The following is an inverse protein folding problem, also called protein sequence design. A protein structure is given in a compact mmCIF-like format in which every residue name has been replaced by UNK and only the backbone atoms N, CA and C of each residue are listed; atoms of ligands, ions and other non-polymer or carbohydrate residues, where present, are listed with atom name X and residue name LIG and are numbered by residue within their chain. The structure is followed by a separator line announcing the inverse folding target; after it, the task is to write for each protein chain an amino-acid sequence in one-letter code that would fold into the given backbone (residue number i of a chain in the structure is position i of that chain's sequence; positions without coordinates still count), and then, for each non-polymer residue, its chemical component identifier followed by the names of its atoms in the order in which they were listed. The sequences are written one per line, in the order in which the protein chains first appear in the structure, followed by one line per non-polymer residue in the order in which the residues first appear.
data_IF_261561446823
#
_entry.id   IF_261561446823
#
_cell.length_a   1.000
_cell.length_b   1.000
_cell.length_c   1.000
_cell.angle_alpha   90.00
_cell.angle_beta   90.00
_cell.angle_gamma   90.00
#
_symmetry.space_group_name_H-M   'P 1'
#
loop_
_entity.id
_entity.type
_entity.pdbx_description
1 polymer ?
#
# COMPACT_ATOMS: atom_id res chain seq x y z
N UNK A 1 10.27 -6.77 -27.80
CA UNK A 1 8.94 -7.51 -27.34
C UNK A 1 9.84 -8.83 -26.27
N UNK A 2 10.60 -9.40 -26.25
CA UNK A 2 10.89 -10.41 -25.81
C UNK A 2 11.57 -10.11 -24.74
N UNK A 3 12.57 -9.16 -24.48
CA UNK A 3 12.89 -8.75 -23.37
C UNK A 3 12.36 -7.99 -22.31
N UNK A 4 11.65 -7.11 -22.50
CA UNK A 4 10.11 -6.55 -21.71
C UNK A 4 9.28 -7.46 -20.95
N UNK A 5 8.88 -8.32 -21.74
CA UNK A 5 8.03 -9.57 -20.97
C UNK A 5 9.35 -10.19 -20.24
N UNK A 6 9.91 -10.55 -20.06
CA UNK A 6 11.48 -11.08 -19.30
C UNK A 6 11.76 -10.43 -17.87
N UNK A 7 11.33 -9.10 -18.00
CA UNK A 7 11.85 -8.11 -16.64
C UNK A 7 10.08 -8.17 -16.21
N UNK A 8 9.21 -8.11 -16.86
CA UNK A 8 8.16 -7.86 -15.76
C UNK A 8 7.71 -9.43 -15.36
N UNK A 9 8.02 -10.60 -16.13
CA UNK A 9 7.82 -11.62 -15.30
C UNK A 9 9.38 -12.35 -14.32
N UNK A 10 10.03 -11.43 -14.49
CA UNK A 10 11.15 -11.09 -13.21
C UNK A 10 10.78 -10.08 -11.85
N UNK A 11 9.51 -9.15 -12.19
CA UNK A 11 9.08 -8.82 -11.21
C UNK A 11 7.98 -9.61 -10.09
N UNK A 12 7.64 -10.04 -11.42
CA UNK A 12 6.12 -11.26 -10.93
C UNK A 12 6.56 -12.10 -10.03
N UNK A 13 7.73 -12.88 -10.46
CA UNK A 13 8.65 -14.12 -9.83
C UNK A 13 8.78 -13.65 -8.54
N UNK A 14 9.71 -12.15 -8.29
CA UNK A 14 10.08 -11.71 -7.21
C UNK A 14 9.02 -11.15 -6.21
N UNK A 15 7.74 -11.01 -6.70
CA UNK A 15 6.46 -10.83 -5.85
C UNK A 15 5.15 -12.02 -5.29
N UNK A 16 6.33 -12.82 -5.43
CA UNK A 16 5.06 -13.88 -4.98
C UNK A 16 4.30 -14.73 -6.23
N UNK A 17 3.59 -13.76 -6.73
CA UNK A 17 2.40 -14.05 -7.29
C UNK A 17 2.69 -14.52 -8.25
N UNK A 18 3.93 -15.29 -8.58
CA UNK A 18 3.75 -15.46 -10.04
C UNK A 18 4.41 -17.41 -9.82
N UNK A 19 4.57 -17.90 -8.62
CA UNK A 19 5.03 -19.06 -8.62
C UNK A 19 4.22 -20.07 -8.66
N UNK A 20 3.30 -20.64 -9.42
CA UNK A 20 2.79 -21.90 -10.03
C UNK A 20 3.91 -22.87 -10.30
N UNK A 21 4.83 -22.71 -8.89
CA UNK A 21 6.25 -24.36 -9.32
C UNK A 21 5.64 -25.00 -8.15
N UNK A 22 4.64 -26.16 -9.36
CA UNK A 22 4.41 -27.33 -8.69
C UNK A 22 6.02 -28.19 -8.01
N UNK A 23 5.65 -28.06 -7.27
CA UNK A 23 6.48 -28.92 -6.23
C UNK A 23 5.39 -29.95 -5.12
N UNK A 24 4.38 -30.72 -5.96
CA UNK A 24 4.22 -31.54 -5.31
C UNK A 24 5.55 -32.33 -5.29
N UNK A 25 5.52 -32.86 -3.33
CA UNK A 25 6.49 -33.82 -3.28
C UNK A 25 5.43 -35.35 -3.86
N UNK A 26 6.20 -35.88 -4.87
CA UNK A 26 5.59 -37.23 -5.20
C UNK A 26 5.75 -37.91 -4.06
N UNK A 27 4.47 -38.00 -3.38
CA UNK A 27 4.57 -39.03 -1.56
C UNK A 27 3.77 -39.76 -2.72
N UNK A 28 4.98 -41.18 -3.24
CA UNK A 28 4.60 -42.45 -3.22
C UNK A 28 4.26 -42.99 -1.97
N UNK A 29 2.72 -43.04 -1.34
CA UNK A 29 2.25 -44.33 -0.74
C UNK A 29 1.20 -43.41 0.23
N UNK A 30 -0.66 -43.52 -0.44
CA UNK A 30 -1.71 -43.59 0.65
C UNK A 30 -1.93 -42.13 1.40
N UNK A 31 -1.47 -40.82 0.66
CA UNK A 31 -2.20 -39.46 1.29
C UNK A 31 -2.61 -39.38 0.42
N UNK A 32 -4.35 -39.25 0.68
CA UNK A 32 -5.51 -39.12 0.26
C UNK A 32 -5.41 -36.92 -0.07
N UNK A 33 -5.82 -37.00 -1.31
CA UNK A 33 -5.86 -35.55 -1.72
C UNK A 33 -6.39 -34.56 -1.07
N UNK A 34 -4.67 -34.03 -0.47
CA UNK A 34 -4.37 -32.46 0.04
C UNK A 34 -4.68 -31.43 -0.60
N UNK A 35 -5.65 -31.75 -1.73
CA UNK A 35 -5.98 -30.24 -2.08
C UNK A 35 -7.72 -30.40 -2.04
N UNK A 36 -8.23 -30.88 -0.60
CA UNK A 36 -9.36 -30.38 0.03
C UNK A 36 -8.77 -29.73 1.21
N UNK A 37 -7.45 -29.72 1.77
CA UNK A 37 -7.15 -28.93 2.47
C UNK A 37 -6.97 -27.65 2.72
N UNK A 38 -6.83 -26.94 0.83
CA UNK A 38 -6.76 -25.55 1.16
C UNK A 38 -8.29 -24.99 0.09
N UNK A 39 -9.19 -25.32 0.71
CA UNK A 39 -10.35 -25.23 0.34
C UNK A 39 -10.85 -24.27 1.65
N UNK A 40 -12.12 -23.73 1.30
CA UNK A 40 -12.69 -23.07 1.86
C UNK A 40 -12.86 -23.16 3.61
N UNK A 41 -12.66 -24.90 3.73
CA UNK A 41 -13.57 -25.56 4.74
C UNK A 41 -12.21 -26.31 5.29
N UNK A 42 -10.74 -26.12 5.21
CA UNK A 42 -9.80 -25.89 6.31
C UNK A 42 -9.33 -25.06 7.24
N UNK A 43 -9.86 -23.95 7.13
CA UNK A 43 -9.95 -23.52 8.31
C UNK A 43 -11.02 -23.52 9.43
N UNK A 44 -12.30 -24.23 9.41
CA UNK A 44 -12.71 -25.01 10.50
C UNK A 44 -12.33 -25.83 10.51
N UNK A 45 -11.72 -26.62 9.84
CA UNK A 45 -10.87 -28.15 10.31
C UNK A 45 -9.61 -27.98 11.42
N UNK A 46 -8.68 -26.64 11.13
CA UNK A 46 -7.48 -26.31 12.27
C UNK A 46 -7.77 -25.80 12.78
N UNK A 47 -9.57 -24.97 13.14
CA UNK A 47 -10.15 -24.23 13.92
C UNK A 47 -10.25 -25.50 15.00
N UNK A 48 -11.26 -26.55 14.87
CA UNK A 48 -11.77 -27.32 15.17
C UNK A 48 -10.37 -28.40 15.80
N UNK A 49 -9.54 -28.82 15.05
CA UNK A 49 -8.38 -29.73 15.61
C UNK A 49 -7.94 -29.31 16.42
N UNK A 50 -7.45 -27.73 16.43
CA UNK A 50 -6.44 -26.73 17.38
C UNK A 50 -7.42 -26.74 18.79
N UNK A 51 -9.07 -26.51 18.72
CA UNK A 51 -9.86 -26.43 19.44
C UNK A 51 -9.73 -28.11 20.66
N UNK A 52 -9.63 -29.31 20.03
CA UNK A 52 -10.09 -30.99 20.13
C UNK A 52 -9.61 -31.15 21.21
N UNK A 53 -7.75 -31.33 20.99
CA UNK A 53 -7.09 -32.24 21.70
C UNK A 53 -5.71 -32.33 21.97
N UNK A 54 -4.82 -32.59 20.72
CA UNK A 54 -3.78 -32.71 20.63
C UNK A 54 -2.39 -31.80 21.46
N UNK A 55 -3.13 -30.28 21.82
CA UNK A 55 -2.69 -29.24 21.63
C UNK A 55 -3.49 -28.67 22.54
N UNK A 56 -3.99 -29.65 23.47
CA UNK A 56 -3.97 -29.06 24.88
C UNK A 56 -3.02 -29.18 25.78
N UNK A 57 -1.95 -28.50 25.29
CA UNK A 57 -0.39 -28.46 26.16
C UNK A 57 -1.12 -27.12 27.01
N UNK A 58 -1.33 -27.36 28.26
CA UNK A 58 -1.92 -26.38 29.16
C UNK A 58 -0.32 -25.50 29.01
N UNK A 59 -0.06 -24.46 27.92
CA UNK A 59 0.74 -23.55 27.80
C UNK A 59 -0.10 -22.55 28.78
N UNK A 60 0.67 -22.38 30.14
CA UNK A 60 -0.24 -20.89 31.00
C UNK A 60 -0.03 -19.84 29.74
N UNK A 61 -1.31 -19.16 29.46
CA UNK A 61 -0.62 -17.69 28.64
C UNK A 61 0.27 -17.63 29.20
N UNK A 62 1.47 -17.11 28.19
CA UNK A 62 2.05 -16.36 28.57
C UNK A 62 1.71 -15.25 29.04
N UNK A 63 1.51 -14.51 30.46
CA UNK A 63 1.27 -13.15 30.82
C UNK A 63 2.73 -12.05 31.57
N UNK A 64 2.54 -11.60 29.48
CA UNK A 64 3.84 -10.55 29.63
C UNK A 64 3.05 -9.32 30.12
N UNK A 65 4.01 -8.90 31.27
CA UNK A 65 3.53 -7.54 31.37
C UNK A 65 3.67 -6.57 30.12
N UNK A 66 3.91 -6.92 28.95
CA UNK A 66 4.38 -6.11 28.27
C UNK A 66 3.46 -6.91 27.18
N UNK A 67 2.49 -6.32 26.11
CA UNK A 67 2.21 -7.31 24.79
C UNK A 67 3.34 -7.37 23.67
N UNK A 68 3.60 -8.47 22.83
CA UNK A 68 4.36 -8.55 21.74
C UNK A 68 3.84 -8.87 20.70
N UNK A 69 3.58 -8.25 19.77
CA UNK A 69 3.09 -8.47 18.38
C UNK A 69 3.98 -8.77 17.55
N UNK A 70 3.63 -10.53 17.15
CA UNK A 70 4.57 -10.95 16.23
C UNK A 70 3.57 -10.46 14.77
N UNK A 71 3.92 -9.75 13.49
CA UNK A 71 3.94 -9.81 12.25
C UNK A 71 4.25 -10.92 11.54
N UNK A 72 3.21 -11.48 10.37
CA UNK A 72 3.57 -12.02 9.75
C UNK A 72 3.28 -11.68 7.85
N UNK A 73 4.01 -11.63 7.22
CA UNK A 73 3.39 -10.26 5.88
C UNK A 73 3.82 -11.15 4.84
N UNK A 74 3.62 -10.52 3.25
CA UNK A 74 3.88 -10.29 2.57
C UNK A 74 4.51 -9.01 2.18
N UNK A 75 6.08 -9.36 2.42
CA UNK A 75 6.93 -8.09 2.72
C UNK A 75 7.86 -8.07 1.28
N UNK A 76 7.37 -8.33 -0.29
CA UNK A 76 7.93 -8.52 -1.28
C UNK A 76 8.03 -6.88 -1.98
N UNK A 77 6.96 -6.34 -1.88
CA UNK A 77 6.61 -4.99 -2.22
C UNK A 77 7.36 -3.69 -1.08
N UNK A 78 8.49 -2.93 -1.18
CA UNK A 78 9.33 -2.27 -0.69
C UNK A 78 8.29 -1.24 0.34
N UNK A 79 7.61 -0.76 -0.78
CA UNK A 79 6.86 0.47 -0.48
C UNK A 79 5.81 0.07 0.62
N UNK A 80 4.93 -1.09 0.35
CA UNK A 80 4.02 -1.94 1.35
C UNK A 80 4.96 -2.13 2.65
N UNK A 81 5.99 -2.83 2.34
CA UNK A 81 6.79 -2.93 3.39
C UNK A 81 6.73 -1.57 4.63
N UNK A 82 7.29 -0.61 3.95
CA UNK A 82 7.66 0.49 4.68
C UNK A 82 6.21 1.17 5.62
N UNK A 83 5.17 1.00 4.26
CA UNK A 83 4.03 2.06 5.07
C UNK A 83 3.04 0.87 5.78
N UNK A 84 3.17 -0.23 5.54
CA UNK A 84 2.23 -1.17 6.42
C UNK A 84 3.25 -2.04 7.28
N UNK A 85 4.36 -2.17 7.49
CA UNK A 85 5.23 -3.10 8.51
C UNK A 85 5.88 -2.45 9.16
N UNK A 86 6.86 -1.70 9.09
CA UNK A 86 7.70 -1.15 9.42
C UNK A 86 7.41 0.27 9.99
N UNK A 87 6.67 0.91 9.76
CA UNK A 87 5.95 1.92 10.41
C UNK A 87 5.26 1.65 11.59
N UNK A 88 4.67 0.33 11.79
CA UNK A 88 4.33 -0.10 13.38
C UNK A 88 5.12 -0.51 14.26
N UNK A 89 6.73 -0.32 14.02
CA UNK A 89 7.44 -0.09 14.63
C UNK A 89 7.28 0.96 16.10
N UNK A 90 7.02 2.03 15.02
CA UNK A 90 6.88 3.47 16.57
C UNK A 90 5.28 3.57 17.02
N UNK A 91 4.67 2.67 16.24
CA UNK A 91 2.92 2.79 17.17
C UNK A 91 3.26 2.14 18.13
N UNK A 92 3.98 0.79 18.01
CA UNK A 92 4.13 -0.38 19.21
C UNK A 92 4.97 -0.23 20.44
N UNK A 93 5.78 0.89 19.94
CA UNK A 93 6.50 1.13 20.89
C UNK A 93 6.17 2.48 21.86
N UNK A 94 5.38 3.57 21.35
CA UNK A 94 4.80 3.94 21.82
C UNK A 94 3.44 3.91 22.82
N UNK A 95 3.26 2.61 22.15
CA UNK A 95 2.19 1.61 23.22
C UNK A 95 2.38 0.97 24.20
N UNK A 96 3.96 1.27 24.25
CA UNK A 96 4.69 -0.10 25.38
C UNK A 96 4.65 -1.51 25.27
N UNK A 97 4.23 -1.80 23.56
CA UNK A 97 4.58 -3.13 22.99
C UNK A 97 5.24 -3.27 22.31
N UNK A 98 5.99 -4.82 21.95
CA UNK A 98 7.64 -5.32 21.44
C UNK A 98 6.87 -5.37 20.18
N UNK A 99 7.47 -5.64 19.11
CA UNK A 99 7.20 -5.73 17.93
C UNK A 99 8.21 -6.15 17.08
N UNK A 100 7.79 -7.20 16.37
CA UNK A 100 8.99 -8.28 15.35
C UNK A 100 7.97 -8.73 14.24
N UNK A 101 8.22 -9.00 13.24
CA UNK A 101 7.80 -9.47 11.95
C UNK A 101 8.83 -10.48 10.94
N UNK A 102 8.14 -11.07 10.05
CA UNK A 102 8.75 -11.93 8.96
C UNK A 102 8.11 -12.04 7.53
N UNK A 103 8.72 -12.44 6.77
CA UNK A 103 8.04 -12.95 5.73
C UNK A 103 7.62 -14.18 5.65
N UNK A 104 6.20 -14.20 5.49
CA UNK A 104 5.33 -15.20 5.53
C UNK A 104 5.62 -16.79 5.16
N UNK A 105 6.71 -16.73 4.24
CA UNK A 105 7.73 -17.92 3.62
C UNK A 105 8.74 -18.23 4.35
N UNK A 106 9.17 -17.06 5.49
CA UNK A 106 10.86 -17.31 5.96
C UNK A 106 9.87 -18.43 7.58
N UNK A 107 9.50 -19.93 7.18
CA UNK A 107 9.16 -20.47 8.30
C UNK A 107 9.29 -21.18 9.73
N UNK A 108 10.52 -21.26 9.63
CA UNK A 108 11.64 -21.14 10.59
C UNK A 108 11.16 -19.91 11.75
N UNK A 109 11.51 -18.83 11.22
CA UNK A 109 11.80 -17.11 11.80
C UNK A 109 9.74 -16.95 12.29
N UNK A 110 8.98 -17.21 11.19
CA UNK A 110 7.36 -17.12 11.65
C UNK A 110 7.08 -18.14 12.84
N UNK A 111 7.64 -19.65 12.86
CA UNK A 111 7.32 -20.28 14.04
C UNK A 111 7.84 -19.62 15.44
N UNK A 112 9.16 -19.52 15.15
CA UNK A 112 10.24 -18.38 16.27
C UNK A 112 9.63 -17.81 16.90
N UNK A 113 9.07 -16.57 16.03
CA UNK A 113 8.46 -15.27 16.51
C UNK A 113 6.91 -15.73 17.25
N UNK A 114 6.36 -16.82 16.75
CA UNK A 114 5.07 -17.00 17.59
C UNK A 114 4.78 -17.39 18.52
N UNK A 115 6.05 -18.06 19.28
CA UNK A 115 6.32 -18.58 20.29
C UNK A 115 5.94 -17.75 21.72
N UNK A 116 6.45 -16.36 21.36
CA UNK A 116 6.37 -15.69 22.52
C UNK A 116 5.27 -14.29 22.40
N UNK A 117 5.10 -14.61 21.47
CA UNK A 117 4.32 -13.45 21.07
C UNK A 117 2.68 -13.46 21.80
N UNK A 118 1.76 -12.41 22.27
CA UNK A 118 0.44 -12.03 22.55
C UNK A 118 -0.30 -12.03 21.99
N UNK A 119 0.02 -11.38 20.54
CA UNK A 119 -0.97 -11.47 19.21
C UNK A 119 -0.22 -11.48 17.81
N UNK A 120 -0.81 -11.72 17.16
CA UNK A 120 -0.81 -12.58 15.47
C UNK A 120 -1.00 -10.97 14.54
N UNK A 121 -0.65 -10.42 13.82
CA UNK A 121 -0.76 -9.62 12.83
C UNK A 121 -0.70 -9.97 11.41
N UNK A 122 -1.16 -10.76 10.74
CA UNK A 122 -1.35 -11.06 8.92
C UNK A 122 -1.57 -9.62 8.47
N UNK A 123 -0.62 -9.56 7.30
CA UNK A 123 -0.56 -8.63 6.20
C UNK A 123 -0.75 -8.70 4.90
N UNK A 124 -1.56 -8.64 4.45
CA UNK A 124 -1.66 -9.16 3.26
C UNK A 124 -1.62 -10.33 2.54
N UNK A 125 -1.87 -11.59 3.10
CA UNK A 125 -2.24 -12.77 2.90
C UNK A 125 -3.23 -13.01 2.49
N UNK A 126 -2.98 -13.69 1.59
CA UNK A 126 -3.78 -15.00 1.30
C UNK A 126 -4.25 -16.25 1.14
N UNK A 127 -5.17 -17.26 1.46
CA UNK A 127 -5.00 -18.37 1.77
C UNK A 127 -4.19 -19.33 0.69
N UNK A 128 -2.95 -19.97 1.37
CA UNK A 128 -1.81 -20.89 0.88
C UNK A 128 -1.23 -21.18 2.26
N UNK A 129 -0.76 -22.67 1.72
CA UNK A 129 -0.43 -23.34 2.81
C UNK A 129 0.46 -23.06 4.07
N UNK A 130 1.76 -22.22 3.46
CA UNK A 130 2.32 -22.00 4.70
C UNK A 130 1.58 -20.26 5.77
N UNK A 131 0.39 -19.99 4.99
CA UNK A 131 -0.32 -18.98 6.20
C UNK A 131 -1.01 -19.99 6.68
N UNK A 132 -1.89 -21.36 5.84
CA UNK A 132 -2.54 -22.39 6.71
C UNK A 132 -2.03 -22.38 8.19
N UNK A 133 -0.43 -22.57 7.86
CA UNK A 133 0.18 -23.33 8.88
C UNK A 133 0.52 -22.13 10.40
N UNK A 134 0.77 -20.70 9.89
CA UNK A 134 0.85 -19.72 10.29
C UNK A 134 -0.67 -19.47 11.22
N UNK A 135 -1.09 -19.76 11.13
CA UNK A 135 -2.65 -19.58 11.67
C UNK A 135 -3.37 -20.63 12.60
N UNK A 136 -2.66 -22.17 12.04
CA UNK A 136 -2.81 -23.39 12.85
C UNK A 136 -1.97 -23.05 14.36
N UNK A 137 -0.61 -22.76 14.02
CA UNK A 137 0.14 -22.50 14.91
C UNK A 137 -0.53 -21.03 15.91
N UNK A 138 -1.09 -20.04 15.36
CA UNK A 138 -1.68 -18.92 16.53
C UNK A 138 -2.66 -19.55 17.00
N UNK A 139 -3.63 -20.51 16.21
CA UNK A 139 -4.79 -21.17 17.48
C UNK A 139 -4.13 -21.91 18.37
N UNK A 140 -2.95 -22.82 17.84
CA UNK A 140 -2.58 -23.81 19.08
C UNK A 140 -2.43 -22.69 20.23
N UNK A 141 -1.31 -21.70 19.73
CA UNK A 141 -0.41 -20.60 20.93
C UNK A 141 -2.20 -19.76 21.73
N UNK A 142 -3.30 -19.99 21.15
CA UNK A 142 -4.37 -18.73 21.43
C UNK A 142 -4.07 -17.65 21.23
N UNK A 143 -3.42 -17.04 19.77
CA UNK A 143 -3.41 -16.21 19.87
C UNK A 143 -4.41 -15.15 19.42
N UNK A 144 -4.90 -13.84 19.46
CA UNK A 144 -5.64 -12.95 19.07
C UNK A 144 -5.13 -12.48 17.31
N UNK A 145 -5.98 -12.87 16.41
CA UNK A 145 -5.16 -12.23 15.55
C UNK A 145 -5.89 -10.97 14.75
N UNK A 146 -5.15 -10.03 14.29
CA UNK A 146 -5.24 -8.87 13.73
C UNK A 146 -5.19 -9.27 12.18
N UNK A 147 -6.24 -9.11 11.19
CA UNK A 147 -5.71 -8.85 9.44
C UNK A 147 -5.81 -7.77 8.56
N UNK A 148 -4.53 -7.33 8.82
CA UNK A 148 -4.24 -6.10 7.99
C UNK A 148 -4.10 -6.17 6.39
N UNK A 149 -4.86 -5.12 5.33
CA UNK A 149 -4.91 -4.80 3.98
C UNK A 149 -5.09 -3.60 3.68
N UNK A 150 -3.81 -3.25 2.58
CA UNK A 150 -4.08 -1.46 2.30
C UNK A 150 -4.31 -1.25 0.99
N UNK A 151 -5.05 -2.40 0.23
CA UNK A 151 -5.59 -2.30 -0.68
C UNK A 151 -7.12 -3.11 -0.87
N UNK A 152 -8.01 -3.15 -1.84
CA UNK A 152 -9.18 -4.23 -2.06
C UNK A 152 -9.06 -5.49 -2.83
N UNK A 153 -7.88 -5.93 -2.52
CA UNK A 153 -7.60 -7.14 -3.13
C UNK A 153 -8.70 -8.39 -2.83
N UNK A 154 -9.57 -8.40 -1.83
CA UNK A 154 -9.97 -9.71 -1.63
C UNK A 154 -11.73 -9.64 -2.30
N UNK A 155 -11.94 -8.27 -3.05
CA UNK A 155 -13.08 -7.68 -3.82
C UNK A 155 -12.65 -7.70 -5.13
N UNK A 156 -13.25 -9.08 -6.26
CA UNK A 156 -13.45 -9.20 -7.24
C UNK A 156 -13.78 -8.10 -8.09
N UNK A 157 -15.45 -7.42 -7.41
CA UNK A 157 -15.86 -6.16 -7.76
C UNK A 157 -14.71 -4.63 -8.48
N UNK A 158 -13.66 -5.17 -7.32
CA UNK A 158 -13.16 -3.89 -7.09
C UNK A 158 -11.76 -4.77 -8.47
N UNK A 159 -11.72 -5.08 -8.59
CA UNK A 159 -10.97 -5.90 -9.98
C UNK A 159 -11.36 -5.11 -10.77
N UNK A 160 -12.71 -6.48 -10.97
CA UNK A 160 -13.61 -5.99 -12.33
C UNK A 160 -13.34 -4.92 -12.92
N UNK A 161 -13.67 -3.64 -12.30
CA UNK A 161 -13.95 -2.43 -12.58
C UNK A 161 -12.88 -1.90 -12.44
N UNK A 162 -11.17 -2.22 -12.14
CA UNK A 162 -10.28 -1.51 -12.27
C UNK A 162 -9.75 -1.18 -13.52
N UNK A 163 -10.05 -0.33 -13.62
CA UNK A 163 -9.41 0.08 -15.08
C UNK A 163 -7.83 -0.03 -15.63
N UNK A 164 -6.86 0.13 -14.68
CA UNK A 164 -5.59 -0.42 -14.96
C UNK A 164 -5.15 -1.53 -14.64
N UNK A 165 -5.89 -2.77 -14.97
CA UNK A 165 -5.75 -3.85 -15.14
C UNK A 165 -6.09 -3.95 -16.56
N UNK A 166 -6.64 -3.23 -17.33
CA UNK A 166 -6.47 -3.38 -19.02
C UNK A 166 -5.39 -3.44 -19.50
N UNK A 167 -4.36 -2.70 -19.04
CA UNK A 167 -2.97 -2.60 -19.84
C UNK A 167 -2.57 -4.14 -19.70
N UNK A 168 -2.63 -4.86 -18.69
CA UNK A 168 -2.26 -6.08 -18.10
C UNK A 168 -2.82 -7.40 -19.42
N UNK A 169 -1.94 -8.38 -19.63
CA UNK A 169 -1.84 -9.35 -20.17
C UNK A 169 -3.35 -9.93 -19.36
N UNK A 170 -4.69 -10.43 -20.49
CA UNK A 170 -5.87 -10.75 -19.59
C UNK A 170 -5.85 -12.29 -18.58
N UNK A 171 -4.85 -13.11 -18.83
CA UNK A 171 -4.36 -14.36 -17.99
C UNK A 171 -3.86 -13.58 -16.34
N UNK A 172 -3.02 -12.37 -16.86
CA UNK A 172 -2.79 -11.86 -15.10
C UNK A 172 -3.71 -11.57 -14.52
N UNK A 173 -4.74 -10.74 -15.22
CA UNK A 173 -6.27 -9.92 -15.07
C UNK A 173 -7.37 -10.88 -14.20
N UNK A 174 -6.90 -12.23 -14.90
CA UNK A 174 -7.74 -13.15 -14.66
C UNK A 174 -7.20 -13.79 -13.32
N UNK A 175 -5.98 -14.19 -13.33
CA UNK A 175 -5.39 -14.82 -11.78
C UNK A 175 -5.48 -13.74 -10.47
N UNK A 176 -5.53 -12.27 -10.94
CA UNK A 176 -5.71 -11.73 -9.30
C UNK A 176 -7.36 -11.69 -9.51
N UNK A 177 -8.24 -11.70 -10.36
CA UNK A 177 -9.61 -12.05 -9.56
C UNK A 177 -10.05 -13.40 -9.34
N UNK A 178 -9.22 -13.91 -9.55
CA UNK A 178 -9.38 -15.80 -9.03
C UNK A 178 -8.83 -16.19 -7.55
N UNK A 179 -8.41 -15.34 -7.30
CA UNK A 179 -6.75 -14.24 -5.75
C UNK A 179 -7.72 -13.97 -4.82
N UNK A 180 -8.65 -13.00 -5.72
CA UNK A 180 -9.58 -12.40 -4.25
C UNK A 180 -10.15 -12.66 -3.35
N UNK A 181 -10.84 -13.78 -3.80
CA UNK A 181 -11.29 -14.83 -3.16
C UNK A 181 -10.77 -14.99 -1.22
N UNK A 182 -9.72 -15.47 -1.88
CA UNK A 182 -8.38 -16.13 -0.91
C UNK A 182 -7.94 -15.06 -0.11
N UNK A 183 -8.01 -13.57 -0.13
CA UNK A 183 -7.89 -12.86 1.15
C UNK A 183 -8.80 -12.72 1.51
N UNK A 184 -10.00 -12.23 0.77
CA UNK A 184 -11.69 -12.74 1.80
C UNK A 184 -11.15 -14.05 2.78
N UNK A 185 -10.52 -15.17 2.52
CA UNK A 185 -10.91 -16.20 3.65
C UNK A 185 -10.21 -16.02 4.55
N UNK A 186 -8.51 -15.35 4.81
CA UNK A 186 -8.01 -15.24 5.55
C UNK A 186 -8.42 -14.32 6.53
N UNK A 187 -8.89 -13.31 5.85
CA UNK A 187 -9.25 -11.78 6.67
C UNK A 187 -10.62 -12.06 7.13
N UNK A 188 -11.41 -13.30 6.90
CA UNK A 188 -12.50 -14.22 7.97
C UNK A 188 -12.04 -14.69 8.83
N UNK A 189 -11.07 -15.53 8.62
CA UNK A 189 -10.18 -16.34 9.80
C UNK A 189 -9.62 -15.19 10.63
N UNK A 190 -9.34 -14.08 11.17
CA UNK A 190 -8.89 -13.23 11.99
C UNK A 190 -10.01 -12.83 12.81
N UNK A 191 -9.61 -11.92 14.22
CA UNK A 191 -10.73 -11.43 15.33
C UNK A 191 -11.11 -10.00 14.89
N UNK A 192 -9.85 -9.43 14.13
CA UNK A 192 -10.47 -8.18 13.92
C UNK A 192 -9.49 -8.01 12.55
N UNK A 193 -10.21 -6.24 12.16
CA UNK A 193 -9.78 -6.46 10.64
C UNK A 193 -8.76 -5.04 10.18
N UNK A 194 -7.92 -4.57 10.27
CA UNK A 194 -7.45 -3.35 9.61
C UNK A 194 -7.31 -2.90 8.28
N UNK A 195 -7.71 -1.70 7.52
CA UNK A 195 -7.24 -0.82 6.70
C UNK A 195 -7.15 0.27 6.50
N UNK A 196 -6.28 0.56 5.84
CA UNK A 196 -6.19 2.21 4.88
C UNK A 196 -6.86 3.22 5.04
N UNK A 197 -7.98 2.98 4.61
CA UNK A 197 -8.75 4.05 4.19
C UNK A 197 -10.04 4.07 4.40
N UNK A 198 -10.91 4.84 4.86
CA UNK A 198 -12.46 4.74 5.28
C UNK A 198 -13.12 3.97 3.97
N UNK A 199 -12.59 4.59 2.97
CA UNK A 199 -13.68 3.89 1.72
C UNK A 199 -13.45 2.16 1.81
N UNK A 200 -12.02 2.02 1.61
CA UNK A 200 -11.84 0.69 1.75
C UNK A 200 -12.25 0.43 2.97
N UNK A 201 -12.44 0.45 4.40
CA UNK A 201 -13.22 -0.16 5.89
C UNK A 201 -14.59 -0.17 5.46
N UNK A 202 -15.47 0.57 4.98
CA UNK A 202 -16.70 0.77 4.25
C UNK A 202 -16.73 -0.57 3.25
N UNK A 203 -16.21 -0.58 2.37
CA UNK A 203 -16.19 -1.98 1.06
C UNK A 203 -15.29 -3.08 1.85
N UNK A 204 -14.78 -3.48 2.57
CA UNK A 204 -14.09 -4.71 3.68
C UNK A 204 -15.48 -5.25 4.48
N UNK A 205 -16.22 -4.32 5.33
CA UNK A 205 -17.23 -4.64 5.74
C UNK A 205 -18.37 -5.09 5.22
N UNK A 206 -18.26 -4.94 3.59
CA UNK A 206 -19.33 -5.74 2.82
C UNK A 206 -18.81 -7.50 2.99
N UNK A 207 -17.53 -7.69 2.70
CA UNK A 207 -17.05 -9.71 3.04
C UNK A 207 -16.44 -9.46 4.57
N UNK A 208 -16.72 -8.96 5.82
CA UNK A 208 -16.61 -9.42 6.57
C UNK A 208 -17.47 -9.43 8.02
N UNK A 209 -17.72 -9.72 8.80
CA UNK A 209 -18.44 -9.49 9.95
C UNK A 209 -17.53 -9.35 10.98
N UNK A 210 -15.97 -9.19 10.59
CA UNK A 210 -15.54 -8.48 12.17
C UNK A 210 -15.02 -7.20 12.11
N UNK A 211 -15.26 -6.24 13.45
CA UNK A 211 -14.58 -5.35 13.32
C UNK A 211 -13.81 -5.02 12.29
N UNK A 212 -13.84 -3.99 11.90
CA UNK A 212 -12.66 -3.58 10.68
C UNK A 212 -12.09 -1.89 11.53
N UNK A 213 -11.11 -1.95 11.85
CA UNK A 213 -10.22 -0.54 11.93
C UNK A 213 -9.74 0.09 11.18
N UNK A 214 -10.11 1.09 11.36
CA UNK A 214 -8.92 2.27 10.21
C UNK A 214 -7.64 2.44 10.82
N UNK A 215 -6.79 2.18 9.71
CA UNK A 215 -5.20 2.02 10.27
C UNK A 215 -4.82 3.14 8.98
N UNK A 216 -4.48 4.05 8.78
CA UNK A 216 -4.12 4.95 7.83
C UNK A 216 -2.63 5.20 7.42
N UNK A 217 -1.81 5.41 6.43
CA UNK A 217 -0.58 5.83 6.61
C UNK A 217 -0.19 6.95 7.09
N UNK A 218 0.69 6.85 7.62
CA UNK A 218 1.06 7.85 7.86
C UNK A 218 2.83 8.59 7.93
N UNK A 219 3.45 9.72 8.08
CA UNK A 219 4.97 9.82 8.18
C UNK A 219 5.65 9.55 9.47
N UNK A 220 5.87 8.43 9.42
CA UNK A 220 7.21 7.73 9.96
C UNK A 220 8.63 8.54 10.47
N UNK A 221 9.55 8.08 11.18
CA UNK A 221 10.93 9.16 11.29
C UNK A 221 11.26 9.28 10.41
N UNK A 222 11.72 7.96 9.68
CA UNK A 222 12.49 7.54 8.40
C UNK A 222 11.61 8.77 7.19
N UNK A 223 10.30 9.47 6.90
CA UNK A 223 9.81 10.16 6.24
C UNK A 223 10.30 11.43 6.61
N UNK A 224 9.93 11.79 8.13
CA UNK A 224 10.19 12.97 8.45
C UNK A 224 11.44 13.51 8.40
N UNK A 225 12.64 12.47 8.60
CA UNK A 225 14.02 12.77 8.34
C UNK A 225 14.66 13.06 7.12
N UNK A 226 13.46 12.67 5.66
CA UNK A 226 13.35 13.08 4.47
C UNK A 226 13.88 14.88 4.17
N UNK A 227 14.83 14.70 3.31
CA UNK A 227 15.76 16.28 3.42
C UNK A 227 14.67 16.84 2.53
N UNK A 228 14.25 17.62 2.82
CA UNK A 228 13.26 18.70 2.06
C UNK A 228 13.92 19.34 1.42
N UNK A 229 12.92 19.91 0.28
CA UNK A 229 13.64 20.40 -1.00
C UNK A 229 14.25 21.74 -0.85
N UNK A 230 15.78 21.58 -1.45
CA UNK A 230 16.13 23.04 -1.06
C UNK A 230 15.63 24.09 -1.56
N UNK A 231 15.95 25.62 -0.36
CA UNK A 231 15.35 26.69 -0.70
C UNK A 231 16.02 27.46 -1.97
N UNK A 232 15.32 27.73 -3.10
CA UNK A 232 16.01 28.67 -4.39
C UNK A 232 15.14 27.93 -5.50
N UNK A 233 15.59 29.05 -6.64
CA UNK A 233 14.86 28.33 -7.67
C UNK A 233 15.71 27.04 -8.34
N UNK A 234 15.17 26.29 -8.84
CA UNK A 234 15.28 25.09 -9.30
C UNK A 234 15.62 24.94 -11.32
N UNK A 235 15.95 25.63 -11.22
CA UNK A 235 16.31 26.63 -13.06
C UNK A 235 14.93 27.90 -13.12
N UNK A 236 15.07 27.87 -14.53
CA UNK A 236 13.96 28.65 -15.19
C UNK A 236 12.93 28.23 -15.06
N UNK A 237 12.88 26.73 -15.53
CA UNK A 237 11.22 25.95 -15.59
C UNK A 237 10.40 25.26 -14.75
N UNK A 238 8.91 24.68 -14.90
CA UNK A 238 8.46 24.37 -14.08
C UNK A 238 8.66 22.69 -14.25
N UNK A 239 8.90 21.90 -12.87
CA UNK A 239 8.97 20.70 -13.09
C UNK A 239 8.08 19.81 -12.04
N UNK A 240 7.01 19.16 -13.07
CA UNK A 240 5.59 18.62 -12.56
C UNK A 240 6.51 16.92 -12.35
N UNK A 241 6.31 16.29 -11.26
CA UNK A 241 6.38 14.94 -10.85
C UNK A 241 4.73 14.01 -11.12
N UNK A 242 5.13 12.91 -11.82
CA UNK A 242 4.05 12.11 -11.50
C UNK A 242 4.49 10.73 -11.21
N UNK A 243 4.17 10.43 -10.21
CA UNK A 243 4.94 9.02 -9.06
C UNK A 243 4.17 7.49 -10.21
N UNK A 244 4.31 7.19 -11.20
CA UNK A 244 3.91 5.88 -11.55
C UNK A 244 3.94 5.16 -11.14
N UNK A 245 4.88 4.84 -10.74
CA UNK A 245 4.88 3.50 -9.33
C UNK A 245 4.99 2.09 -10.61
N UNK A 246 4.17 1.20 -10.27
CA UNK A 246 3.95 -0.03 -11.25
C UNK A 246 3.47 0.34 -12.21
N UNK A 247 3.50 -0.74 -12.89
CA UNK A 247 2.44 -0.80 -14.79
C UNK A 247 0.85 -0.69 -14.49
N UNK A 248 0.32 -0.09 -15.07
CA UNK A 248 -1.21 0.26 -15.38
C UNK A 248 -1.73 2.09 -15.22
N UNK A 249 -0.82 2.51 -14.26
CA UNK A 249 -1.25 3.61 -14.23
C UNK A 249 -0.88 5.03 -15.34
N UNK A 250 -0.65 4.58 -16.55
CA UNK A 250 -1.32 5.34 -17.68
C UNK A 250 -2.42 5.39 -17.58
N UNK A 251 -3.82 4.71 -17.49
CA UNK A 251 -4.60 4.67 -17.04
C UNK A 251 -5.16 5.97 -16.41
N UNK A 252 -4.75 6.25 -14.99
CA UNK A 252 -4.37 7.29 -14.14
C UNK A 252 -4.22 8.82 -14.87
N UNK A 253 -2.93 8.45 -15.17
CA UNK A 253 -2.58 9.79 -16.25
C UNK A 253 -3.54 9.90 -17.39
N UNK A 254 -4.60 9.65 -17.84
CA UNK A 254 -5.05 9.56 -19.12
C UNK A 254 -6.26 10.38 -18.95
N UNK A 255 -6.41 10.32 -17.11
CA UNK A 255 -7.82 11.44 -17.13
C UNK A 255 -7.39 12.96 -17.08
N UNK A 256 -6.25 13.00 -16.93
CA UNK A 256 -5.23 14.68 -17.21
C UNK A 256 -4.68 14.61 -18.43
N UNK A 257 -4.15 13.75 -19.26
CA UNK A 257 -3.45 13.93 -20.25
C UNK A 257 -3.27 15.04 -21.11
N UNK A 258 -4.29 15.72 -21.36
CA UNK A 258 -4.61 16.37 -22.05
C UNK A 258 -4.01 17.72 -21.23
N UNK A 259 -4.64 17.91 -20.01
CA UNK A 259 -3.90 19.32 -19.95
C UNK A 259 -2.94 19.52 -18.93
N UNK A 260 -2.15 18.44 -19.08
CA UNK A 260 -0.86 18.34 -19.02
C UNK A 260 0.10 18.28 -20.14
N UNK A 261 -0.54 17.38 -21.18
CA UNK A 261 -0.11 18.61 -22.88
C UNK A 261 -0.05 19.55 -22.86
N UNK A 262 -1.20 20.51 -22.97
CA UNK A 262 -1.65 22.06 -23.20
C UNK A 262 -0.53 22.61 -22.05
N UNK A 263 -0.21 22.25 -21.27
CA UNK A 263 0.43 23.09 -19.80
C UNK A 263 1.78 23.02 -20.44
N UNK A 264 2.17 22.10 -20.96
CA UNK A 264 3.75 21.56 -21.41
C UNK A 264 4.25 22.24 -22.80
N UNK A 265 3.13 22.23 -23.27
CA UNK A 265 3.07 23.07 -24.88
C UNK A 265 3.31 24.06 -25.17
N UNK A 266 2.87 24.93 -23.64
CA UNK A 266 2.92 26.45 -23.80
C UNK A 266 3.80 26.97 -23.69
N UNK A 267 5.17 26.39 -23.01
CA UNK A 267 6.80 27.18 -22.55
C UNK A 267 7.37 25.54 -22.63
N UNK A 268 8.84 25.90 -23.35
CA UNK A 268 9.81 24.93 -23.68
C UNK A 268 10.42 24.25 -22.55
N UNK A 269 10.63 25.24 -21.01
CA UNK A 269 10.72 25.22 -20.26
C UNK A 269 10.18 24.14 -19.35
N UNK A 270 9.07 24.35 -19.16
CA UNK A 270 8.50 23.09 -18.80
C UNK A 270 8.53 21.72 -18.50
N UNK A 271 8.51 20.60 -17.39
CA UNK A 271 9.11 19.34 -17.85
C UNK A 271 8.20 18.14 -16.67
N UNK A 272 7.55 16.82 -17.56
CA UNK A 272 7.04 15.85 -16.51
C UNK A 272 8.04 15.15 -16.45
N UNK A 273 8.14 14.91 -14.90
CA UNK A 273 9.41 14.01 -14.20
C UNK A 273 9.04 12.98 -13.81
N UNK A 274 8.72 11.79 -14.47
CA UNK A 274 8.14 10.36 -14.31
C UNK A 274 8.66 9.20 -13.56
N UNK A 275 8.24 9.25 -12.51
CA UNK A 275 9.13 8.56 -11.56
C UNK A 275 8.54 6.99 -11.62
N UNK A 276 9.13 5.95 -11.80
CA UNK A 276 8.47 4.11 -12.12
C UNK A 276 8.28 3.88 -13.46
N UNK A 277 7.30 3.29 -13.62
CA UNK A 277 6.81 2.60 -14.97
C UNK A 277 6.19 3.34 -16.09
N UNK A 278 6.37 3.68 -16.95
CA UNK A 278 5.55 4.23 -17.97
C UNK A 278 5.99 4.30 -19.01
N UNK A 279 5.12 4.28 -20.20
CA UNK A 279 5.19 4.17 -21.70
C UNK A 279 5.31 5.44 -22.89
N UNK A 280 6.33 6.22 -22.37
CA UNK A 280 6.24 7.59 -23.09
C UNK A 280 6.09 7.61 -24.38
N UNK A 281 5.57 6.71 -25.09
CA UNK A 281 5.44 6.44 -26.32
C UNK A 281 3.94 7.22 -26.67
N UNK A 282 3.22 6.88 -25.25
CA UNK A 282 2.11 7.11 -26.00
C UNK A 282 1.59 8.40 -25.11
N UNK A 283 2.78 9.83 -24.89
CA UNK A 283 2.78 10.93 -24.65
C UNK A 283 2.52 11.61 -26.31
N UNK A 284 1.90 12.49 -26.66
CA UNK A 284 2.21 13.34 -27.87
C UNK A 284 3.58 13.67 -28.14
N UNK A 285 3.81 13.53 -29.54
CA UNK A 285 5.18 13.63 -29.86
C UNK A 285 5.62 15.04 -29.46
N UNK A 286 5.10 16.18 -29.89
CA UNK A 286 4.87 17.67 -29.34
C UNK A 286 6.12 17.80 -28.20
N UNK A 287 5.26 16.99 -26.80
CA UNK A 287 5.81 17.41 -25.28
C UNK A 287 7.22 16.49 -24.92
N UNK A 288 7.97 15.04 -25.93
CA UNK A 288 8.30 14.11 -25.48
C UNK A 288 9.55 14.54 -25.08
N UNK A 289 10.32 16.12 -25.45
CA UNK A 289 11.32 16.37 -25.36
C UNK A 289 11.42 16.84 -23.68
N UNK A 290 10.00 17.30 -23.39
CA UNK A 290 10.12 17.75 -22.44
C UNK A 290 9.67 16.58 -21.01
N UNK A 291 9.71 15.26 -21.51
CA UNK A 291 9.34 14.46 -20.47
C UNK A 291 10.93 13.63 -20.09
N UNK A 292 11.32 13.40 -18.75
CA UNK A 292 12.15 12.61 -17.93
C UNK A 292 11.45 11.66 -17.21
N UNK A 293 12.52 10.54 -17.48
CA UNK A 293 11.78 9.56 -16.66
C UNK A 293 13.38 8.45 -15.89
N UNK A 294 12.46 8.26 -15.13
CA UNK A 294 13.29 7.66 -13.86
C UNK A 294 12.88 6.09 -13.47
N UNK A 295 14.11 5.43 -13.76
CA UNK A 295 13.46 3.91 -13.52
C UNK A 295 13.59 3.31 -11.66
N UNK A 296 12.39 2.60 -11.37
CA UNK A 296 12.35 2.42 -9.86
C UNK A 296 14.20 2.30 -9.68
N UNK A 297 14.13 3.16 -8.26
CA UNK A 297 15.14 3.17 -7.44
C UNK A 297 14.55 2.64 -5.92
N UNK A 298 15.33 2.65 -4.98
CA UNK A 298 15.33 3.13 -3.40
C UNK A 298 14.55 4.22 -2.79
N UNK A 299 14.02 3.89 -1.52
CA UNK A 299 13.20 4.99 -1.03
C UNK A 299 13.94 6.18 -1.13
N UNK A 300 15.30 6.45 -0.46
CA UNK A 300 15.74 7.43 -1.28
C UNK A 300 16.37 7.91 -1.96
N UNK A 301 16.47 7.10 -2.77
CA UNK A 301 16.81 7.79 -4.33
C UNK A 301 14.94 7.90 -5.09
N UNK A 302 14.13 8.00 -4.77
CA UNK A 302 12.70 8.41 -5.37
C UNK A 302 12.62 9.53 -4.34
N UNK A 303 12.36 10.09 -2.84
CA UNK A 303 12.42 11.29 -2.59
C UNK A 303 13.40 12.41 -2.75
N UNK A 304 14.91 11.69 -3.18
CA UNK A 304 15.71 12.78 -4.18
C UNK A 304 15.20 13.22 -5.05
N UNK A 305 14.82 12.58 -6.35
CA UNK A 305 13.86 12.89 -7.52
C UNK A 305 12.84 13.87 -7.18
N UNK A 306 11.86 13.18 -6.57
CA UNK A 306 10.58 13.55 -6.19
C UNK A 306 10.87 15.30 -5.50
N UNK A 307 12.08 15.45 -4.33
CA UNK A 307 12.48 16.92 -4.13
C UNK A 307 12.90 17.85 -5.44
N UNK A 308 13.57 17.30 -6.21
CA UNK A 308 13.64 18.00 -7.09
C UNK A 308 12.72 18.74 -8.35
N UNK A 309 11.32 18.29 -8.09
CA UNK A 309 10.50 19.04 -8.68
C UNK A 309 9.51 20.01 -7.92
N UNK A 310 9.00 20.83 -8.75
CA UNK A 310 7.85 22.05 -8.29
C UNK A 310 6.38 21.46 -7.78
N UNK A 311 5.81 20.43 -8.01
CA UNK A 311 4.58 20.03 -8.06
C UNK A 311 4.42 18.86 -7.97
N UNK A 312 3.44 17.81 -7.28
CA UNK A 312 3.23 16.51 -7.19
C UNK A 312 1.85 15.96 -8.30
N UNK A 313 1.60 15.10 -9.19
CA UNK A 313 0.35 15.28 -9.59
C UNK A 313 -0.31 13.77 -9.51
N UNK A 314 -1.42 13.99 -8.57
CA UNK A 314 -1.95 12.38 -8.61
C UNK A 314 -2.72 12.25 -9.18
N UNK A 315 -3.28 12.03 -10.46
CA UNK A 315 -4.79 11.59 -11.52
C UNK A 315 -4.67 10.24 -11.03
N UNK A 316 -6.09 9.93 -10.58
CA UNK A 316 -7.14 8.71 -10.35
C UNK A 316 -8.54 8.22 -11.13
N UNK A 317 -8.49 7.26 -12.08
CA UNK A 317 -9.46 7.20 -12.70
C UNK A 317 -10.61 6.78 -12.18
N UNK A 318 -11.65 7.23 -11.99
CA UNK A 318 -12.90 6.58 -11.03
C UNK A 318 -13.40 5.40 -11.07
N UNK A 319 -12.81 4.52 -10.49
CA UNK A 319 -13.62 2.82 -10.23
C UNK A 319 -13.19 2.62 -8.53
N UNK A 320 -13.94 1.58 -8.39
CA UNK A 320 -13.75 1.16 -7.10
C UNK A 320 -12.15 0.84 -6.14
N UNK A 321 -11.59 0.25 -7.07
CA UNK A 321 -10.08 -0.02 -6.50
C UNK A 321 -9.47 1.39 -6.30
N UNK A 322 -9.40 2.29 -6.80
CA UNK A 322 -8.55 3.59 -7.03
C UNK A 322 -9.04 4.39 -5.53
N UNK A 323 -10.54 4.37 -5.34
CA UNK A 323 -11.57 4.68 -4.04
C UNK A 323 -11.12 4.12 -2.83
N UNK A 324 -10.40 3.20 -3.03
CA UNK A 324 -9.94 2.37 -1.60
C UNK A 324 -8.55 2.82 -1.28
N UNK A 325 -8.11 3.95 -2.28
CA UNK A 325 -6.42 3.90 -2.34
C UNK A 325 -6.06 5.00 -1.00
N UNK A 326 -4.77 4.70 -0.66
CA UNK A 326 -4.40 5.52 0.62
C UNK A 326 -3.81 6.76 -0.11
N UNK A 327 -3.10 7.92 0.32
CA UNK A 327 -2.46 8.67 1.10
C UNK A 327 -1.26 9.51 0.42
N UNK A 328 -0.27 7.69 0.30
CA UNK A 328 0.83 7.59 0.77
C UNK A 328 1.81 8.65 -0.54
N UNK A 329 0.92 8.44 -1.87
CA UNK A 329 1.58 9.40 -2.35
C UNK A 329 2.36 11.48 -2.07
N UNK A 330 1.10 11.48 -1.66
CA UNK A 330 1.21 12.61 -0.98
C UNK A 330 1.61 12.69 0.48
N UNK A 331 1.96 11.44 1.35
CA UNK A 331 2.77 11.93 2.39
C UNK A 331 4.38 12.19 1.82
N UNK A 332 4.57 11.29 0.80
CA UNK A 332 6.07 11.46 0.00
C UNK A 332 6.22 12.46 -0.42
N UNK A 333 5.85 12.85 -1.32
CA UNK A 333 5.67 15.04 -1.91
C UNK A 333 5.40 15.16 -0.66
N UNK A 334 4.67 15.67 0.30
CA UNK A 334 5.01 16.23 1.38
C UNK A 334 6.59 16.69 2.67
N UNK A 335 6.76 15.11 2.85
CA UNK A 335 8.01 14.80 3.11
C UNK A 335 9.08 15.77 2.64
N UNK A 336 9.18 15.87 1.21
CA UNK A 336 10.16 16.48 1.09
C UNK A 336 9.73 18.20 0.16
N UNK A 337 8.80 18.47 0.66
CA UNK A 337 8.10 19.84 0.45
C UNK A 337 7.65 20.55 -0.79
N UNK A 338 7.12 19.20 -1.57
CA UNK A 338 6.57 19.49 -2.72
C UNK A 338 5.09 19.33 -2.53
N UNK A 339 3.98 20.47 -2.95
CA UNK A 339 2.87 20.10 -2.66
C UNK A 339 1.91 19.75 -3.85
N UNK A 340 1.10 18.82 -3.69
CA UNK A 340 0.45 17.66 -4.29
C UNK A 340 -1.26 18.19 -4.69
N UNK A 341 -1.26 17.92 -6.50
CA UNK A 341 -2.34 18.29 -6.98
C UNK A 341 -3.17 16.84 -7.18
N UNK A 342 -4.08 16.42 -6.28
CA UNK A 342 -4.93 15.68 -6.47
C UNK A 342 -6.10 15.32 -6.76
N UNK A 343 -6.80 14.98 -7.14
CA UNK A 343 -8.39 14.46 -7.42
C UNK A 343 -9.11 14.30 -6.25
N UNK A 344 -10.35 14.41 -6.23
CA UNK A 344 -11.32 13.49 -5.25
C UNK A 344 -11.86 12.07 -5.03
N UNK A 345 -10.94 11.66 -5.74
CA UNK A 345 -11.50 9.68 -6.09
C UNK A 345 -11.06 9.06 -5.09
N UNK A 346 -9.56 9.36 -4.15
CA UNK A 346 -9.09 8.23 -3.12
C UNK A 346 -8.97 9.05 -1.71
N UNK A 347 -8.49 8.60 -0.92
CA UNK A 347 -8.25 9.27 0.52
C UNK A 347 -7.13 10.22 0.39
N UNK A 348 -6.81 10.37 -0.64
CA UNK A 348 -5.50 11.55 -0.82
C UNK A 348 -5.66 12.89 -0.61
N UNK A 349 -7.08 13.35 -1.00
CA UNK A 349 -7.69 14.68 -0.76
C UNK A 349 -7.91 15.32 0.65
N UNK A 350 -7.65 13.66 1.58
CA UNK A 350 -7.65 14.30 3.58
C UNK A 350 -6.84 14.64 3.88
N UNK A 351 -5.39 14.34 3.07
CA UNK A 351 -4.28 14.92 2.96
C UNK A 351 -3.73 16.62 3.06
N UNK A 352 -4.69 16.99 1.63
CA UNK A 352 -4.57 17.95 1.03
C UNK A 352 -5.83 19.38 1.87
N UNK A 353 -4.99 20.51 2.01
CA UNK A 353 -6.09 21.08 2.47
C UNK A 353 -6.06 22.32 1.41
N UNK A 354 -7.08 22.96 0.12
CA UNK A 354 -7.04 22.86 -0.99
C UNK A 354 -6.55 24.65 -0.82
N UNK A 355 -5.67 24.86 -1.75
CA UNK A 355 -4.74 26.40 -1.83
C UNK A 355 -4.31 26.68 -0.84
N UNK A 356 -3.70 25.39 0.42
CA UNK A 356 -2.91 25.52 1.56
C UNK A 356 -1.88 25.17 1.23
N UNK A 357 -2.05 23.56 1.27
CA UNK A 357 -0.81 22.48 1.15
C UNK A 357 -0.85 21.78 0.31
N UNK A 358 -1.62 22.25 -1.06
CA UNK A 358 -1.93 21.61 -2.23
C UNK A 358 -2.90 22.33 -3.02
N UNK A 359 -3.37 21.42 -4.08
CA UNK A 359 -4.90 21.49 -4.60
C UNK A 359 -5.52 20.28 -4.40
N UNK A 360 -7.14 19.97 -4.71
CA UNK A 360 -7.73 19.09 -4.46
C UNK A 360 -8.82 19.50 -6.07
N UNK A 361 -8.84 18.93 -6.74
CA UNK A 361 -9.15 19.29 -8.02
C UNK A 361 -10.43 18.12 -7.87
N UNK A 362 -11.91 18.93 -8.28
CA UNK A 362 -13.11 18.14 -8.22
C UNK A 362 -13.33 17.52 -9.42
N UNK A 363 -14.20 16.42 -9.97
CA UNK A 363 -14.44 15.55 -11.36
C UNK A 363 -15.03 16.82 -12.66
N UNK A 364 -15.09 17.74 -11.83
CA UNK A 364 -15.63 18.89 -12.98
C UNK A 364 -14.48 20.05 -13.10
N UNK A 365 -13.35 19.79 -12.15
CA UNK A 365 -12.39 21.03 -12.53
C UNK A 365 -11.12 20.99 -13.23
N UNK A 366 -10.75 22.08 -13.39
CA UNK A 366 -9.68 22.44 -14.35
C UNK A 366 -8.26 21.93 -14.35
N UNK A 367 -7.43 20.83 -14.38
CA UNK A 367 -6.36 20.91 -13.65
C UNK A 367 -4.83 21.65 -14.49
N UNK A 368 -5.56 21.77 -15.74
CA UNK A 368 -4.77 23.05 -16.70
C UNK A 368 -4.78 24.08 -15.99
N UNK A 369 -5.71 24.87 -15.41
CA UNK A 369 -6.14 26.18 -14.96
C UNK A 369 -5.14 26.10 -13.32
N UNK A 370 -5.42 24.92 -12.82
CA UNK A 370 -4.75 24.92 -11.50
C UNK A 370 -3.08 24.60 -11.68
N UNK A 371 -2.44 23.98 -12.56
CA UNK A 371 -1.00 23.84 -13.29
C UNK A 371 -0.63 25.50 -13.35
N UNK A 372 -1.61 26.03 -14.46
CA UNK A 372 -1.29 27.47 -14.72
C UNK A 372 -1.10 28.39 -13.26
N UNK A 373 -1.80 28.54 -12.50
CA UNK A 373 -2.15 29.07 -11.04
C UNK A 373 -0.50 28.80 -10.35
N UNK A 374 0.09 27.32 -10.29
CA UNK A 374 0.90 27.39 -9.58
C UNK A 374 2.36 27.62 -10.18
N UNK A 375 2.22 27.55 -11.76
CA UNK A 375 3.35 27.71 -12.07
C UNK A 375 3.90 29.17 -12.38
N UNK A 376 2.45 30.10 -12.40
CA UNK A 376 2.40 31.90 -12.40
C UNK A 376 3.35 32.02 -11.40
N UNK A 377 2.62 31.53 -9.81
CA UNK A 377 3.66 31.75 -8.59
C UNK A 377 3.96 30.80 -7.82
N UNK A 378 5.49 30.50 -8.21
CA UNK A 378 6.79 30.11 -7.34
C UNK A 378 6.49 29.84 -5.48
N UNK A 379 6.65 31.73 -5.31
CA UNK A 379 6.54 31.79 -3.74
C UNK A 379 5.40 31.00 -3.31
N UNK A 380 3.75 31.11 -3.68
CA UNK A 380 3.10 30.12 -3.23
C UNK A 380 3.68 28.90 -3.06
N UNK A 381 4.14 27.99 -4.18
CA UNK A 381 4.25 26.77 -4.65
C UNK A 381 5.59 26.33 -3.11
N UNK A 382 6.11 27.54 -3.31
CA UNK A 382 7.00 27.01 -2.02
C UNK A 382 6.41 26.97 -0.98
N UNK A 383 5.56 28.15 -0.25
CA UNK A 383 4.86 28.54 1.12
C UNK A 383 3.76 27.05 0.90
N UNK A 384 3.33 26.34 0.35
CA UNK A 384 2.28 25.05 0.03
C UNK A 384 3.02 24.00 0.10
N UNK A 385 4.26 23.66 -0.20
CA UNK A 385 5.38 22.76 -0.11
C UNK A 385 5.73 22.91 1.41
N UNK A 386 6.29 23.93 2.44
CA UNK A 386 6.59 23.89 3.40
C UNK A 386 5.31 23.97 4.23
N UNK A 387 4.10 24.27 4.57
CA UNK A 387 2.67 23.84 4.88
C UNK A 387 2.44 22.26 4.95
N UNK A 388 2.46 21.71 3.53
CA UNK A 388 2.51 20.45 3.67
C UNK A 388 3.36 19.47 4.26
N UNK A 389 4.23 19.77 4.50
CA UNK A 389 5.35 19.12 5.26
C UNK A 389 4.87 19.60 6.84
N UNK A 390 4.78 20.37 7.19
CA UNK A 390 4.25 20.81 8.38
C UNK A 390 3.22 19.98 9.41
N UNK A 391 2.03 20.10 7.54
CA UNK A 391 1.08 19.12 7.69
C UNK A 391 1.45 17.49 8.11
N UNK A 392 2.29 16.94 7.98
CA UNK A 392 3.01 15.78 8.64
C UNK A 392 3.20 15.69 9.79
N UNK A 393 3.91 16.26 10.27
CA UNK A 393 4.68 16.50 11.48
C UNK A 393 3.14 17.17 12.80
N UNK A 394 2.64 17.49 12.73
CA UNK A 394 1.12 17.96 13.28
C UNK A 394 -0.18 17.17 13.28
N UNK A 395 -0.09 16.38 11.97
CA UNK A 395 -1.45 15.94 11.93
C UNK A 395 -1.37 14.71 11.79
N UNK A 396 -0.51 14.12 10.73
CA UNK A 396 -0.65 12.76 9.84
C UNK A 396 1.14 11.97 9.78
N UNK A 397 1.52 12.15 11.41
CA UNK A 397 2.74 11.37 12.35
C UNK A 397 2.37 10.47 12.81
N UNK A 398 2.74 9.69 13.41
CA UNK A 398 2.52 8.26 14.84
C UNK A 398 2.67 8.96 16.13
N UNK A 399 2.75 10.27 16.15
CA UNK A 399 2.59 11.27 17.25
C UNK A 399 1.50 11.36 17.49
N UNK A 400 0.56 12.07 16.59
CA UNK A 400 -0.44 12.61 16.23
C UNK A 400 -1.68 10.72 16.40
N UNK A 401 -2.79 11.06 17.70
CA UNK A 401 -3.51 9.57 17.79
C UNK A 401 -4.66 9.60 16.68
N UNK A 402 -5.60 10.61 16.23
CA UNK A 402 -6.22 10.84 14.98
C UNK A 402 -5.36 11.97 13.96
N UNK A 403 -5.79 11.81 12.79
CA UNK A 403 -6.82 10.91 12.16
C UNK A 403 -6.17 10.09 11.82
N UNK A 404 -4.68 8.96 12.40
CA UNK A 404 -3.81 8.42 11.74
C UNK A 404 -4.25 6.43 12.11
N UNK A 405 -4.47 6.18 13.33
CA UNK A 405 -5.05 4.95 13.70
C UNK A 405 -6.02 5.06 14.82
N UNK A 406 -7.19 4.30 14.72
CA UNK A 406 -8.33 4.13 15.19
C UNK A 406 -7.67 3.32 16.59
N UNK A 407 -8.37 4.26 17.96
CA UNK A 407 -7.89 4.37 19.64
C UNK A 407 -8.05 3.06 20.03
N UNK A 408 -9.58 2.13 18.80
CA UNK A 408 -10.33 0.59 19.54
C UNK A 408 -9.29 -0.40 18.89
N UNK A 409 -8.47 0.17 17.96
CA UNK A 409 -7.57 -1.03 17.34
C UNK A 409 -6.38 -0.90 18.60
N UNK A 410 -6.08 0.10 19.33
CA UNK A 410 -4.43 0.43 20.00
C UNK A 410 -5.25 -0.37 21.60
N UNK A 411 -6.40 0.17 22.06
CA UNK A 411 -7.06 -0.47 23.05
C UNK A 411 -7.32 -2.40 23.03
N UNK A 412 -7.59 -2.98 21.54
CA UNK A 412 -7.75 -4.22 21.52
C UNK A 412 -6.72 -4.75 21.12
N UNK A 413 -5.77 -4.42 21.41
CA UNK A 413 -4.35 -4.90 21.23
C UNK A 413 -3.21 -4.94 22.82
N UNK A 414 -3.57 -3.80 23.52
CA UNK A 414 -3.44 -3.57 24.77
C UNK A 414 -4.33 -4.47 25.93
N UNK A 415 -6.11 -5.11 25.54
CA UNK A 415 -6.44 -5.77 26.16
C UNK A 415 -6.02 -7.44 26.56
#
# INVERSE_FOLDING_TARGET
MKNTLRRSLTWWRNTGLGRRGSIAPEVTGGVTDLTGFFRSDSSSFWTESASRTAFSIPTPPIRRQRPKIAMIGDLNLPQCRKYRVEQLAEVFAAADADYVFSHYEDLPRCMDILQDATHLLLYRLRSHPHVTRHLYEAHRLKLPILYDIDDPLFSVPAYATYGNMDVLPPELKAHFIDEAPHYAEVMNMADVVSVSTPVLRDHASEFTSRPVFLRRNFADRSTLEAQPRPDGPHGEGFRLCFASGSQGHEVDFAVIEKDVTEFLARKPDRKLVILGHFDTRRLPAEIRNQVETHAFTDYAGYLAHLSGCDAAIMPLADDLFNRCKSGVRVIDAASVGVPSLVGTVSDMQALVQDGRNGRVIDSAGDWGAALEDLASDRPLVREMGREARSGLETRWSARVEEPVIDPEMIRWIAA
#
